data_IF_464639531193
#
_entry.id   IF_464639531193
#
_cell.length_a   1.000
_cell.length_b   1.000
_cell.length_c   1.000
_cell.angle_alpha   90.00
_cell.angle_beta   90.00
_cell.angle_gamma   90.00
#
_symmetry.space_group_name_H-M   'P 1'
#
loop_
_entity.id
_entity.type
_entity.pdbx_description
1 polymer ?
#
# COMPACT_ATOMS: atom_id res chain seq x y z
N UNK A 1 9.85 0.83 -13.19
CA UNK A 1 8.46 0.94 -13.35
C UNK A 1 8.52 -0.59 -12.69
N UNK A 2 7.10 -0.98 -11.72
CA UNK A 2 7.57 -2.12 -11.11
C UNK A 2 5.81 -2.33 -11.20
N UNK A 3 5.81 -3.50 -11.50
CA UNK A 3 3.91 -4.37 -11.43
C UNK A 3 3.60 -3.85 -9.99
N UNK A 4 1.99 -3.60 -10.03
CA UNK A 4 1.26 -3.42 -8.68
C UNK A 4 0.47 -4.47 -8.49
N UNK A 5 0.59 -6.01 -9.23
CA UNK A 5 0.52 -7.26 -8.74
C UNK A 5 1.26 -8.28 -9.70
N UNK A 6 1.65 -9.38 -9.08
CA UNK A 6 1.94 -10.19 -9.83
C UNK A 6 1.30 -11.69 -9.69
N UNK A 7 0.66 -12.38 -10.59
CA UNK A 7 -0.08 -13.50 -10.54
C UNK A 7 0.21 -14.99 -10.84
N UNK A 8 0.92 -15.62 -10.33
CA UNK A 8 1.49 -16.85 -11.19
C UNK A 8 0.40 -17.72 -11.52
N UNK A 9 0.56 -18.19 -12.97
CA UNK A 9 -0.49 -18.93 -13.62
C UNK A 9 0.21 -20.90 -13.81
N UNK A 10 -0.52 -21.39 -13.70
CA UNK A 10 0.33 -22.83 -14.42
C UNK A 10 0.41 -22.91 -15.24
N UNK A 11 -0.04 -22.29 -16.52
CA UNK A 11 0.30 -22.28 -17.79
C UNK A 11 -0.67 -20.99 -18.66
N UNK A 12 0.18 -20.83 -19.64
CA UNK A 12 -1.00 -19.30 -20.03
C UNK A 12 -1.61 -19.53 -21.17
N UNK A 13 -2.79 -18.99 -20.82
CA UNK A 13 -4.31 -19.04 -21.91
C UNK A 13 -3.77 -18.94 -23.12
N UNK A 14 -3.57 -20.02 -24.46
CA UNK A 14 -3.70 -19.33 -25.57
C UNK A 14 -5.11 -19.51 -26.33
N UNK A 15 -4.53 -18.53 -27.45
CA UNK A 15 -6.11 -18.33 -28.62
C UNK A 15 -5.98 -19.92 -29.44
N UNK A 16 -6.95 -20.26 -30.27
CA UNK A 16 -6.07 -21.02 -31.41
C UNK A 16 -5.71 -21.10 -32.35
N UNK A 17 -4.75 -19.48 -32.16
CA UNK A 17 -3.65 -18.97 -33.30
C UNK A 17 -2.29 -19.26 -32.49
N UNK A 18 -2.47 -19.52 -31.04
CA UNK A 18 -1.62 -19.84 -30.03
C UNK A 18 -0.78 -18.31 -29.43
N UNK A 19 -1.71 -17.21 -29.51
CA UNK A 19 -1.19 -16.20 -29.14
C UNK A 19 -1.59 -16.54 -27.55
N UNK A 20 -1.27 -15.29 -26.76
CA UNK A 20 -2.27 -15.21 -25.62
C UNK A 20 -3.11 -14.56 -25.49
N UNK A 21 -4.12 -15.39 -24.67
CA UNK A 21 -5.81 -14.99 -24.86
C UNK A 21 -5.53 -14.23 -23.61
N UNK A 22 -5.69 -12.61 -23.84
CA UNK A 22 -5.76 -11.72 -22.51
C UNK A 22 -6.97 -11.21 -22.15
N UNK A 23 -7.96 -12.23 -22.10
CA UNK A 23 -9.54 -12.20 -21.53
C UNK A 23 -9.45 -13.01 -20.56
N UNK A 24 -8.92 -14.52 -20.77
CA UNK A 24 -8.57 -15.19 -20.12
C UNK A 24 -7.87 -15.57 -18.90
N UNK A 25 -6.90 -14.40 -18.85
CA UNK A 25 -6.14 -14.48 -17.80
C UNK A 25 -7.08 -14.42 -16.38
N UNK A 26 -6.74 -15.10 -15.34
CA UNK A 26 -7.41 -14.74 -14.19
C UNK A 26 -7.07 -12.89 -13.48
N UNK A 27 -8.18 -12.31 -13.35
CA UNK A 27 -8.30 -11.33 -12.56
C UNK A 27 -7.42 -11.24 -11.69
N UNK A 28 -6.68 -10.30 -11.35
CA UNK A 28 -5.83 -9.94 -9.73
C UNK A 28 -6.97 -9.90 -8.89
N UNK A 29 -7.04 -11.12 -7.63
CA UNK A 29 -8.11 -10.54 -6.53
C UNK A 29 -7.58 -9.30 -5.72
N UNK A 30 -8.10 -8.31 -6.24
CA UNK A 30 -8.12 -7.34 -5.76
C UNK A 30 -8.73 -7.10 -4.14
N UNK A 31 -9.20 -8.00 -3.44
CA UNK A 31 -10.03 -8.31 -2.37
C UNK A 31 -8.09 -8.05 -1.07
N UNK A 32 -7.76 -7.48 -1.46
CA UNK A 32 -7.24 -6.69 0.13
C UNK A 32 -8.24 -6.47 0.44
N UNK A 33 -8.54 -6.68 1.23
CA UNK A 33 -9.51 -6.40 2.74
C UNK A 33 -8.72 -6.36 3.49
N UNK A 34 -7.99 -5.61 3.87
CA UNK A 34 -7.39 -5.86 5.11
C UNK A 34 -8.36 -5.39 6.14
N UNK A 35 -8.05 -6.47 7.08
CA UNK A 35 -9.00 -6.48 8.14
C UNK A 35 -8.32 -5.06 8.90
N UNK A 36 -9.53 -4.28 8.69
CA UNK A 36 -9.06 -3.04 9.89
C UNK A 36 -8.38 -3.27 11.22
N UNK A 37 -7.39 -3.41 11.70
CA UNK A 37 -6.38 -3.42 12.59
C UNK A 37 -6.32 -2.16 13.29
N UNK A 38 -6.55 -1.79 14.57
CA UNK A 38 -6.40 -0.69 15.59
C UNK A 38 -5.42 -0.30 16.19
N UNK A 39 -4.25 0.78 16.15
CA UNK A 39 -3.18 1.08 16.56
C UNK A 39 -3.35 0.28 18.22
N UNK A 40 -2.04 -0.37 18.89
CA UNK A 40 -2.39 -1.23 19.83
C UNK A 40 -1.26 -0.43 20.70
N UNK A 41 -0.32 0.09 20.17
CA UNK A 41 0.96 0.83 20.60
C UNK A 41 0.77 2.45 21.09
N UNK A 42 1.40 3.39 21.65
CA UNK A 42 1.38 4.49 21.60
C UNK A 42 2.32 5.16 19.93
N UNK A 43 2.98 4.44 20.20
CA UNK A 43 3.71 4.59 18.26
C UNK A 43 2.48 4.77 16.55
N UNK A 44 1.99 3.50 17.05
CA UNK A 44 0.86 3.12 16.09
C UNK A 44 0.38 4.29 16.41
N UNK A 45 -0.83 4.43 17.16
CA UNK A 45 -1.61 5.60 17.25
C UNK A 45 -1.20 6.45 16.49
N UNK A 46 -0.18 7.71 17.05
CA UNK A 46 0.80 9.03 16.76
C UNK A 46 1.06 8.39 15.39
N UNK A 47 1.48 7.04 14.63
CA UNK A 47 1.57 7.13 13.09
C UNK A 47 0.30 7.34 12.70
N UNK A 48 -0.97 6.29 12.77
CA UNK A 48 -1.87 6.28 12.53
C UNK A 48 -2.22 7.98 12.12
N UNK A 49 -2.56 8.46 12.98
CA UNK A 49 -2.70 9.96 13.22
C UNK A 49 -2.15 10.68 12.05
N UNK A 50 -1.07 10.66 12.32
CA UNK A 50 -0.19 11.10 10.96
C UNK A 50 -0.92 11.11 9.81
N UNK A 51 -0.92 9.95 9.70
CA UNK A 51 -1.26 9.18 8.00
C UNK A 51 -3.02 9.89 7.71
N UNK A 52 -3.65 9.86 8.98
CA UNK A 52 -5.35 10.33 8.65
C UNK A 52 -5.14 11.75 7.89
N UNK A 53 -4.50 12.51 8.76
CA UNK A 53 -4.20 14.21 8.61
C UNK A 53 -3.92 14.19 7.17
N UNK A 54 -2.51 13.21 6.58
CA UNK A 54 -1.96 13.10 5.56
C UNK A 54 -2.91 12.68 4.25
N UNK A 55 -3.61 12.01 3.95
CA UNK A 55 -4.07 11.26 3.60
C UNK A 55 -5.66 11.34 3.47
N UNK A 56 -5.87 12.35 4.19
CA UNK A 56 -7.42 13.04 4.67
C UNK A 56 -8.31 11.90 5.01
N UNK A 57 -8.00 10.89 5.44
CA UNK A 57 -9.05 9.05 5.28
C UNK A 57 -8.97 8.79 7.08
N UNK A 58 -9.85 8.66 7.48
CA UNK A 58 -9.94 7.62 9.03
C UNK A 58 -11.24 6.80 8.75
N UNK A 59 -11.21 5.55 9.17
CA UNK A 59 -9.73 4.95 10.01
C UNK A 59 -8.65 4.42 9.15
N UNK A 60 -7.79 4.67 9.62
CA UNK A 60 -6.44 4.18 9.28
C UNK A 60 -6.05 2.64 10.43
N UNK A 61 -5.96 1.59 9.47
CA UNK A 61 -5.63 0.57 10.45
C UNK A 61 -3.77 0.46 10.23
N UNK A 62 -3.24 -0.50 11.37
CA UNK A 62 -1.64 -0.95 11.27
C UNK A 62 -1.14 -1.29 10.22
N UNK A 63 -2.15 -2.02 9.29
CA UNK A 63 -1.77 -2.89 8.26
C UNK A 63 -2.18 -2.23 7.19
N UNK A 64 -2.38 -1.35 7.02
CA UNK A 64 -3.13 -0.47 5.74
C UNK A 64 -1.74 -0.08 4.94
N UNK A 65 -2.15 -0.06 3.47
CA UNK A 65 -0.78 0.76 2.41
C UNK A 65 -0.41 1.55 2.00
N UNK A 66 -0.15 2.30 2.57
CA UNK A 66 0.31 4.01 2.42
C UNK A 66 -0.61 4.31 0.68
N UNK A 67 0.32 3.73 -0.36
CA UNK A 67 -0.02 3.98 -1.49
C UNK A 67 -0.71 3.42 -2.19
N UNK A 68 -1.93 2.43 -1.37
CA UNK A 68 -3.03 2.02 -1.64
C UNK A 68 -4.20 2.32 -1.29
N UNK A 69 -4.03 3.39 -0.20
CA UNK A 69 -4.69 4.74 0.01
C UNK A 69 -4.54 5.93 -0.33
N UNK A 70 -3.82 6.06 -1.68
CA UNK A 70 -3.60 7.35 -2.19
C UNK A 70 -2.32 8.00 -1.65
N UNK A 71 -1.60 7.38 -0.77
CA UNK A 71 -0.03 8.06 -0.52
C UNK A 71 0.77 8.21 -1.99
N UNK A 72 1.70 8.70 -2.20
CA UNK A 72 2.46 8.99 -2.98
C UNK A 72 3.88 10.18 -2.79
N UNK A 73 4.73 10.57 -3.69
CA UNK A 73 6.31 10.65 -2.81
C UNK A 73 5.96 11.34 -2.43
N UNK A 74 5.50 12.43 -2.53
CA UNK A 74 5.59 14.19 -2.07
C UNK A 74 4.26 14.01 -0.73
N UNK A 75 3.67 12.96 -0.68
CA UNK A 75 2.73 12.95 0.70
C UNK A 75 3.97 12.26 1.16
N UNK A 76 4.54 11.17 0.98
CA UNK A 76 5.53 10.12 1.72
C UNK A 76 6.60 11.21 2.12
N UNK A 77 7.76 12.03 1.40
CA UNK A 77 8.28 13.33 2.04
C UNK A 77 7.92 14.08 3.49
N UNK A 78 6.44 14.11 3.14
CA UNK A 78 5.65 15.11 4.20
C UNK A 78 5.71 14.32 5.42
N UNK A 79 5.29 13.21 4.94
CA UNK A 79 4.98 11.93 6.29
C UNK A 79 6.68 12.10 7.01
N UNK A 80 7.64 11.74 5.92
CA UNK A 80 9.07 11.97 6.89
C UNK A 80 9.56 12.97 7.76
N UNK A 81 9.00 14.41 7.42
CA UNK A 81 9.43 15.18 8.08
C UNK A 81 8.69 15.08 9.43
N UNK A 82 7.13 14.77 9.18
CA UNK A 82 6.22 14.94 10.56
C UNK A 82 6.57 13.66 11.67
N UNK A 83 6.88 12.55 10.95
CA UNK A 83 7.28 11.20 11.86
C UNK A 83 8.57 11.72 12.31
N UNK A 84 10.11 12.25 11.70
CA UNK A 84 10.89 12.80 12.09
C UNK A 84 10.83 13.94 13.16
N UNK A 85 9.73 14.60 13.13
CA UNK A 85 9.42 15.86 14.43
C UNK A 85 8.64 15.09 15.15
N UNK A 86 8.26 14.59 15.27
CA UNK A 86 7.02 13.10 16.45
C UNK A 86 8.27 12.60 16.62
N UNK A 87 9.04 11.51 16.60
CA UNK A 87 10.02 10.66 17.35
C UNK A 87 10.93 11.74 17.65
N UNK A 88 11.77 12.25 16.84
CA UNK A 88 13.09 12.87 17.47
C UNK A 88 14.00 12.23 16.25
N UNK A 89 13.69 11.49 15.38
CA UNK A 89 14.44 10.02 14.64
C UNK A 89 14.29 10.42 12.87
N UNK A 90 15.48 10.53 12.71
CA UNK A 90 15.53 10.08 10.78
C UNK A 90 14.71 9.18 10.59
N UNK A 91 13.69 9.48 10.00
CA UNK A 91 12.73 8.17 9.09
C UNK A 91 13.59 8.08 7.70
N UNK A 92 13.67 7.00 6.77
CA UNK A 92 14.65 7.36 5.67
C UNK A 92 13.01 6.86 4.74
N UNK A 93 13.26 6.91 3.59
CA UNK A 93 12.17 6.97 2.13
C UNK A 93 12.10 5.61 2.44
N UNK A 94 12.94 4.77 2.08
CA UNK A 94 13.75 3.32 2.01
C UNK A 94 13.02 2.43 2.72
N UNK A 95 12.14 2.65 4.08
CA UNK A 95 11.48 1.85 5.18
C UNK A 95 9.80 2.13 4.94
N UNK A 96 9.56 2.95 4.10
CA UNK A 96 7.76 3.12 4.21
C UNK A 96 7.09 2.45 2.71
#
# INVERSE_FOLDING_TARGET
MHPSYNITVQSLPLTANGKVDRKKLPDPDIAATTVYEAPRTATERELTVIWEELLQRSPIGIHDNFFALGGHSLKGIRLMVRVAKAFNRRASIRTI
#
